data_IF_778438720200
#
_entry.id   IF_778438720200
#
_cell.length_a   1.000
_cell.length_b   1.000
_cell.length_c   1.000
_cell.angle_alpha   90.00
_cell.angle_beta   90.00
_cell.angle_gamma   90.00
#
_symmetry.space_group_name_H-M   'P 1'
#
loop_
_entity.id
_entity.type
_entity.pdbx_description
1 polymer ?
#
# COMPACT_ATOMS: atom_id res chain seq x y z
N UNK A 1 -22.00 -5.18 -6.65
CA UNK A 1 -20.88 -4.75 -7.13
C UNK A 1 -20.39 -3.09 -6.74
N UNK A 2 -21.46 -2.54 -7.16
CA UNK A 2 -21.54 -1.27 -6.54
C UNK A 2 -21.04 -1.04 -5.08
N UNK A 3 -22.10 -1.65 -4.15
CA UNK A 3 -22.42 -1.46 -2.50
C UNK A 3 -20.79 -2.01 -2.10
N UNK A 4 -20.20 -2.64 -2.77
CA UNK A 4 -19.08 -3.31 -2.60
C UNK A 4 -17.67 -2.58 -2.45
N UNK A 5 -17.80 -1.26 -3.44
CA UNK A 5 -16.89 -0.68 -3.83
C UNK A 5 -16.92 0.49 -2.95
N UNK A 6 -18.60 1.20 -3.15
CA UNK A 6 -18.45 2.37 -2.04
C UNK A 6 -18.07 1.92 -0.46
N UNK A 7 -18.77 1.20 0.01
CA UNK A 7 -17.73 0.05 1.23
C UNK A 7 -16.24 0.18 1.60
N UNK A 8 -15.82 -0.01 0.03
CA UNK A 8 -14.17 0.08 0.15
C UNK A 8 -13.57 1.11 -0.01
N UNK A 9 -14.39 2.18 -0.60
CA UNK A 9 -13.92 3.55 -0.37
C UNK A 9 -14.39 4.06 1.13
N UNK A 10 -14.97 3.95 2.00
CA UNK A 10 -15.45 4.16 3.16
C UNK A 10 -14.37 4.30 4.26
N UNK A 11 -14.36 2.45 3.92
CA UNK A 11 -12.75 1.61 4.77
C UNK A 11 -11.46 1.62 4.48
N UNK A 12 -11.48 2.94 2.80
CA UNK A 12 -10.18 2.67 2.55
C UNK A 12 -9.22 3.15 3.48
N UNK A 13 -9.11 3.76 4.53
CA UNK A 13 -7.99 3.40 5.41
C UNK A 13 -7.53 2.49 5.94
N UNK A 14 -8.33 1.06 6.11
CA UNK A 14 -7.44 0.37 6.14
C UNK A 14 -7.35 -1.24 5.05
N UNK A 15 -6.93 -0.42 3.44
CA UNK A 15 -6.62 -0.86 2.45
C UNK A 15 -5.39 -1.20 2.51
N UNK A 16 -4.95 -1.85 2.08
CA UNK A 16 -3.47 -2.18 1.10
C UNK A 16 -3.12 -1.13 0.57
N UNK A 17 -1.93 0.09 0.46
CA UNK A 17 -1.79 0.79 -0.62
C UNK A 17 -1.95 0.60 -2.17
N UNK A 18 -2.01 -1.10 -2.10
CA UNK A 18 -2.31 -1.34 -3.62
C UNK A 18 -3.70 -1.09 -4.36
N UNK A 19 -4.27 -1.57 -3.10
CA UNK A 19 -5.73 -1.59 -3.55
C UNK A 19 -6.20 0.15 -3.85
N UNK A 20 -6.20 0.75 -2.66
CA UNK A 20 -5.39 1.84 -2.55
C UNK A 20 -5.62 3.07 -3.76
N UNK A 21 -4.66 2.48 -4.76
CA UNK A 21 -4.17 3.26 -6.12
C UNK A 21 -5.07 2.41 -6.65
N UNK A 22 -6.21 1.22 -6.95
CA UNK A 22 -6.46 0.77 -7.59
C UNK A 22 -8.02 1.44 -7.56
N UNK A 23 -8.30 1.86 -6.55
CA UNK A 23 -10.07 2.47 -6.29
C UNK A 23 -9.35 3.77 -7.07
N UNK A 24 -8.35 5.00 -6.69
CA UNK A 24 -7.87 6.08 -7.15
C UNK A 24 -8.18 6.38 -8.86
N UNK A 25 -7.49 4.76 -9.31
CA UNK A 25 -7.68 4.65 -10.59
C UNK A 25 -8.61 4.45 -11.35
N UNK A 26 -9.46 3.59 -10.66
CA UNK A 26 -10.93 3.37 -11.06
C UNK A 26 -12.28 4.65 -11.40
N UNK A 27 -11.47 5.38 -10.31
CA UNK A 27 -12.25 7.11 -9.65
C UNK A 27 -12.20 7.77 -11.10
N UNK A 28 -10.57 8.11 -11.28
CA UNK A 28 -10.42 8.74 -12.28
C UNK A 28 -10.87 8.33 -13.71
N UNK A 29 -10.86 6.70 -14.01
CA UNK A 29 -11.57 6.41 -15.17
C UNK A 29 -13.15 6.32 -15.09
N UNK A 30 -13.53 6.07 -13.96
CA UNK A 30 -15.13 6.82 -14.48
C UNK A 30 -15.72 8.56 -14.55
N UNK A 31 -14.37 9.11 -13.92
CA UNK A 31 -14.44 10.50 -14.58
C UNK A 31 -13.99 10.68 -15.75
N UNK A 32 -12.77 10.19 -16.11
CA UNK A 32 -12.65 10.22 -17.93
C UNK A 32 -13.39 9.46 -18.82
N UNK A 33 -14.48 8.71 -18.36
CA UNK A 33 -15.58 8.29 -19.26
C UNK A 33 -16.72 8.94 -19.31
N UNK A 34 -17.11 9.34 -18.22
CA UNK A 34 -17.76 11.04 -18.28
C UNK A 34 -17.35 11.92 -19.03
N UNK A 35 -16.53 12.23 -19.12
CA UNK A 35 -15.66 13.61 -20.07
C UNK A 35 -15.35 13.07 -21.13
N UNK A 36 -15.07 11.91 -21.53
CA UNK A 36 -15.25 11.20 -22.87
C UNK A 36 -16.50 11.46 -23.57
N UNK A 37 -17.82 10.81 -23.19
CA UNK A 37 -18.81 10.93 -23.29
C UNK A 37 -19.70 12.67 -23.61
N UNK A 38 -18.93 13.57 -22.90
CA UNK A 38 -19.42 14.59 -22.94
C UNK A 38 -18.68 15.30 -24.25
N UNK A 39 -17.34 14.87 -23.75
CA UNK A 39 -16.27 15.35 -25.25
C UNK A 39 -16.73 14.77 -26.80
N UNK A 40 -16.77 14.20 -26.76
CA UNK A 40 -17.08 13.50 -28.25
C UNK A 40 -18.76 14.26 -28.78
N UNK A 41 -19.56 14.50 -28.34
CA UNK A 41 -20.49 15.19 -29.36
C UNK A 41 -20.17 16.54 -29.23
N UNK A 42 -19.33 17.28 -28.07
CA UNK A 42 -19.28 18.46 -28.12
C UNK A 42 -17.61 18.40 -29.28
N UNK A 43 -17.05 18.07 -29.59
CA UNK A 43 -15.87 17.95 -30.60
C UNK A 43 -16.53 17.78 -31.75
N UNK A 44 -18.10 17.13 -32.35
CA UNK A 44 -18.38 17.33 -33.51
C UNK A 44 -19.10 18.48 -33.80
N UNK A 45 -19.44 19.34 -32.97
CA UNK A 45 -20.44 20.19 -32.83
C UNK A 45 -19.77 21.50 -33.04
N UNK A 46 -18.90 21.49 -31.72
CA UNK A 46 -18.63 22.51 -31.51
C UNK A 46 -16.79 23.21 -31.87
N UNK A 47 -16.17 22.21 -31.91
CA UNK A 47 -14.38 22.06 -31.93
C UNK A 47 -13.98 22.41 -33.68
N UNK A 48 -13.41 23.69 -34.32
CA UNK A 48 -13.20 24.08 -35.08
C UNK A 48 -11.96 23.10 -35.65
N UNK A 49 -11.44 22.07 -35.69
CA UNK A 49 -10.87 21.33 -36.34
C UNK A 49 -11.12 20.37 -37.42
N UNK A 50 -10.58 20.01 -38.39
CA UNK A 50 -10.59 19.58 -39.22
C UNK A 50 -11.11 18.01 -39.55
N UNK A 51 -11.79 17.03 -40.03
CA UNK A 51 -12.48 16.74 -39.97
C UNK A 51 -11.27 15.15 -39.70
N UNK A 52 -10.05 15.45 -40.21
CA UNK A 52 -8.84 13.91 -39.74
C UNK A 52 -8.65 14.51 -38.49
N UNK A 53 -8.33 15.57 -38.12
CA UNK A 53 -8.11 15.74 -36.46
C UNK A 53 -8.90 15.62 -35.40
N UNK A 54 -10.27 15.24 -35.90
CA UNK A 54 -11.28 15.12 -35.38
C UNK A 54 -11.47 13.29 -34.54
N UNK A 55 -11.28 12.80 -35.78
CA UNK A 55 -11.14 11.35 -36.67
C UNK A 55 -10.10 11.23 -35.31
N UNK A 56 -8.81 11.50 -35.58
CA UNK A 56 -7.45 11.24 -34.78
C UNK A 56 -7.34 11.34 -33.58
N UNK A 57 -8.41 12.06 -32.78
CA UNK A 57 -8.41 12.76 -31.49
C UNK A 57 -9.47 11.68 -30.79
N UNK A 58 -10.10 11.43 -31.64
CA UNK A 58 -11.35 10.34 -31.29
C UNK A 58 -10.50 8.62 -31.15
N UNK A 59 -10.20 8.62 -31.62
CA UNK A 59 -9.13 6.87 -32.08
C UNK A 59 -8.29 7.30 -30.28
N UNK A 60 -7.36 8.15 -30.71
CA UNK A 60 -6.52 8.08 -29.64
C UNK A 60 -7.31 8.14 -28.17
N UNK A 61 -8.06 8.89 -27.62
CA UNK A 61 -8.85 8.89 -26.51
C UNK A 61 -9.42 7.48 -26.07
N UNK A 62 -9.96 6.83 -27.53
CA UNK A 62 -10.91 5.38 -27.11
C UNK A 62 -9.61 3.98 -26.75
N UNK A 63 -8.69 4.36 -27.75
CA UNK A 63 -7.53 3.85 -27.37
C UNK A 63 -6.83 3.78 -26.08
N UNK A 64 -6.65 5.36 -25.76
CA UNK A 64 -5.84 5.05 -23.81
C UNK A 64 -7.08 4.99 -22.91
N UNK A 65 -8.36 5.28 -22.94
CA UNK A 65 -9.80 4.91 -22.37
C UNK A 65 -9.40 2.97 -22.46
N UNK A 66 -9.43 2.56 -23.66
CA UNK A 66 -9.08 0.87 -23.46
C UNK A 66 -8.00 0.31 -22.52
N UNK A 67 -6.83 1.09 -23.05
CA UNK A 67 -5.33 0.41 -22.39
C UNK A 67 -5.61 0.68 -20.83
N UNK A 68 -6.19 2.39 -20.08
CA UNK A 68 -6.56 1.90 -18.93
C UNK A 68 -7.33 1.16 -18.41
N UNK A 69 -8.19 0.67 -19.16
CA UNK A 69 -9.04 -0.77 -18.37
C UNK A 69 -8.40 -1.78 -18.41
N UNK A 70 -8.09 -1.89 -19.56
CA UNK A 70 -6.82 -3.49 -19.46
C UNK A 70 -5.59 -3.12 -18.37
N UNK A 71 -5.49 -2.12 -17.96
CA UNK A 71 -4.36 -2.28 -17.22
C UNK A 71 -4.83 -2.39 -15.48
N UNK A 72 -5.76 -1.86 -15.27
CA UNK A 72 -6.59 -2.04 -13.90
C UNK A 72 -6.95 -3.43 -14.21
N UNK A 73 -7.27 -3.85 -14.75
CA UNK A 73 -8.33 -5.36 -15.21
C UNK A 73 -6.87 -6.41 -15.19
N UNK A 74 -5.79 -6.11 -15.26
CA UNK A 74 -4.88 -7.10 -15.47
C UNK A 74 -3.59 -6.51 -14.03
N UNK A 75 -4.21 -5.73 -13.21
CA UNK A 75 -3.62 -5.36 -11.56
C UNK A 75 -2.31 -4.65 -12.32
N UNK A 76 -2.13 -3.81 -13.28
CA UNK A 76 -0.78 -3.29 -13.33
C UNK A 76 -1.21 -1.52 -13.19
N UNK A 77 -1.56 -1.39 -11.98
CA UNK A 77 -1.63 0.01 -11.36
C UNK A 77 -0.96 1.44 -12.11
N UNK A 78 0.21 0.50 -11.67
CA UNK A 78 1.35 2.14 -12.36
C UNK A 78 1.10 2.57 -13.65
N UNK A 79 1.07 1.82 -14.65
CA UNK A 79 1.27 2.31 -15.84
C UNK A 79 0.06 3.02 -16.49
N UNK A 80 -1.35 2.05 -15.59
CA UNK A 80 -2.71 2.85 -15.79
C UNK A 80 -2.93 4.45 -15.23
N UNK A 81 -2.21 4.49 -13.83
CA UNK A 81 -1.93 5.80 -13.62
C UNK A 81 -1.45 6.95 -14.62
N UNK A 82 -0.05 6.49 -14.73
CA UNK A 82 0.31 7.03 -16.07
C UNK A 82 -0.18 7.83 -17.46
N UNK A 83 -1.16 6.62 -17.88
CA UNK A 83 -1.68 6.47 -19.04
C UNK A 83 -2.94 7.82 -18.67
N UNK A 84 -3.49 7.58 -18.04
CA UNK A 84 -4.83 8.69 -17.24
C UNK A 84 -4.15 10.24 -17.08
N UNK A 85 -3.05 10.67 -16.68
CA UNK A 85 -2.60 11.45 -16.40
C UNK A 85 -2.23 11.71 -18.29
N UNK A 86 -1.59 11.59 -18.69
CA UNK A 86 -1.70 11.73 -20.37
C UNK A 86 -2.56 11.76 -21.05
N UNK A 87 -3.81 11.74 -20.53
CA UNK A 87 -5.25 11.22 -21.01
C UNK A 87 -5.50 12.51 -20.60
N UNK A 88 -5.50 12.91 -19.42
CA UNK A 88 -6.22 14.50 -18.68
C UNK A 88 -5.67 15.51 -19.53
N UNK A 89 -3.64 15.22 -19.87
CA UNK A 89 -3.48 16.55 -20.79
C UNK A 89 -3.86 16.16 -22.06
N UNK A 90 -3.97 15.18 -22.39
CA UNK A 90 -4.53 15.57 -23.96
C UNK A 90 -6.02 15.77 -24.12
N UNK A 91 -6.60 15.83 -22.99
CA UNK A 91 -8.13 16.64 -23.23
C UNK A 91 -8.04 18.17 -23.15
N UNK A 92 -7.15 19.03 -21.90
CA UNK A 92 -6.90 19.83 -22.13
C UNK A 92 -6.20 20.18 -22.70
N UNK A 93 -5.05 19.78 -23.65
CA UNK A 93 -4.91 20.39 -24.90
C UNK A 93 -5.96 20.41 -26.39
N UNK A 94 -6.90 19.35 -25.83
CA UNK A 94 -7.92 19.35 -27.18
C UNK A 94 -8.82 20.29 -27.07
N UNK A 95 -9.40 21.02 -25.19
CA UNK A 95 -9.95 21.75 -25.14
C UNK A 95 -9.17 23.59 -25.52
N UNK A 96 -8.21 23.60 -25.46
CA UNK A 96 -6.94 24.97 -25.90
C UNK A 96 -7.70 25.36 -27.13
N UNK A 97 -7.38 24.49 -28.34
CA UNK A 97 -7.86 25.02 -29.62
C UNK A 97 -9.39 24.52 -30.08
N UNK A 98 -10.10 24.97 -29.56
CA UNK A 98 -11.97 24.92 -30.48
C UNK A 98 -13.00 24.85 -29.01
N UNK A 99 -12.37 25.38 -28.07
CA UNK A 99 -13.75 26.19 -27.33
C UNK A 99 -12.63 27.94 -26.69
N UNK A 100 -14.34 28.61 -26.12
CA UNK A 100 -13.99 30.03 -25.62
C UNK A 100 -13.02 29.29 -24.63
N UNK A 101 -11.60 30.37 -24.48
CA UNK A 101 -10.36 30.42 -23.64
C UNK A 101 -10.50 30.42 -22.01
N UNK A 102 -11.70 30.37 -21.70
CA UNK A 102 -11.52 30.63 -20.50
C UNK A 102 -12.00 28.81 -19.79
N UNK A 103 -13.20 28.22 -20.86
CA UNK A 103 -13.15 26.68 -20.31
C UNK A 103 -11.97 25.83 -20.71
N UNK A 104 -10.85 26.26 -21.57
CA UNK A 104 -9.62 25.75 -21.84
C UNK A 104 -8.31 26.14 -20.66
N UNK A 105 -8.93 27.26 -20.28
CA UNK A 105 -7.92 27.61 -18.57
C UNK A 105 -8.67 26.64 -17.28
N UNK A 106 -10.16 26.44 -17.59
CA UNK A 106 -10.42 25.38 -16.38
C UNK A 106 -9.60 23.92 -16.38
N UNK A 107 -9.37 23.53 -18.07
CA UNK A 107 -9.25 21.89 -18.05
C UNK A 107 -7.59 21.98 -17.22
N UNK A 108 -6.60 23.32 -17.18
CA UNK A 108 -5.55 23.09 -16.62
C UNK A 108 -5.74 23.07 -15.24
N UNK A 109 -6.43 23.37 -14.25
CA UNK A 109 -6.86 23.03 -13.09
C UNK A 109 -7.55 21.98 -13.19
N UNK A 110 -8.19 21.50 -13.58
CA UNK A 110 -8.33 19.82 -14.15
C UNK A 110 -7.79 18.73 -13.87
N UNK A 111 -7.01 18.98 -15.21
CA UNK A 111 -6.01 18.37 -15.20
C UNK A 111 -4.42 18.42 -13.99
N UNK A 112 -4.18 19.44 -13.26
CA UNK A 112 -3.76 19.26 -12.07
C UNK A 112 -4.59 18.74 -10.84
N UNK A 113 -5.56 18.95 -10.88
CA UNK A 113 -6.36 18.30 -9.66
C UNK A 113 -6.52 16.93 -10.00
N UNK A 114 -6.28 16.02 -10.98
CA UNK A 114 -6.21 14.65 -11.51
C UNK A 114 -5.03 13.90 -10.65
N UNK A 115 -3.67 15.32 -11.32
CA UNK A 115 -2.53 14.59 -10.89
C UNK A 115 -2.07 14.37 -9.78
N UNK A 116 -2.47 15.51 -8.66
CA UNK A 116 -2.57 15.75 -7.17
C UNK A 116 -3.69 14.50 -6.83
N UNK A 117 -4.23 14.35 -6.92
CA UNK A 117 -5.61 12.88 -6.41
C UNK A 117 -4.88 11.53 -6.22
N UNK A 118 -3.59 11.83 -7.34
CA UNK A 118 -2.86 10.38 -7.37
C UNK A 118 -1.65 10.34 -6.38
N UNK A 119 -1.03 11.53 -5.77
CA UNK A 119 -0.35 11.91 -4.67
C UNK A 119 1.10 11.51 -4.94
N UNK A 120 1.22 10.82 -6.45
CA UNK A 120 2.59 10.67 -6.71
C UNK A 120 3.73 11.75 -6.59
N UNK A 121 5.06 11.77 -5.92
CA UNK A 121 5.95 13.57 -6.12
C UNK A 121 6.24 13.50 -7.20
N UNK A 122 6.62 11.86 -7.48
CA UNK A 122 7.47 11.75 -9.06
C UNK A 122 6.47 12.35 -10.33
N UNK A 123 5.16 11.62 -10.24
CA UNK A 123 4.15 12.42 -11.09
C UNK A 123 3.83 13.58 -11.25
N UNK A 124 3.88 14.15 -10.10
CA UNK A 124 3.06 15.25 -9.84
C UNK A 124 4.51 16.44 -10.33
N UNK A 125 5.68 16.36 -10.19
CA UNK A 125 6.52 17.62 -10.54
C UNK A 125 6.84 16.89 -12.09
N UNK A 126 6.45 15.93 -12.97
CA UNK A 126 7.05 16.21 -14.47
C UNK A 126 5.90 16.36 -14.61
N UNK A 127 4.59 15.88 -14.45
CA UNK A 127 3.49 16.29 -15.12
C UNK A 127 2.46 17.31 -14.80
N UNK A 128 2.58 17.88 -13.22
CA UNK A 128 1.89 18.94 -12.99
C UNK A 128 2.71 20.38 -13.54
N UNK A 129 3.92 20.07 -13.37
CA UNK A 129 5.35 21.26 -13.90
C UNK A 129 4.65 21.67 -15.51
N UNK A 130 5.00 20.62 -16.29
CA UNK A 130 4.37 20.77 -17.54
C UNK A 130 3.11 20.97 -17.66
N UNK A 131 1.93 20.52 -17.16
CA UNK A 131 0.61 21.18 -17.21
C UNK A 131 0.96 22.90 -17.13
N UNK A 132 1.37 23.19 -15.61
CA UNK A 132 1.62 24.74 -15.28
C UNK A 132 2.21 25.48 -16.35
N UNK A 133 3.26 24.59 -16.95
CA UNK A 133 4.33 25.68 -18.07
C UNK A 133 3.14 25.67 -19.65
N UNK A 134 2.67 24.90 -19.80
CA UNK A 134 1.55 25.21 -20.55
C UNK A 134 0.43 25.64 -20.80
N UNK A 135 -0.10 25.77 -19.21
CA UNK A 135 -1.12 27.09 -19.02
C UNK A 135 -0.93 27.80 -18.98
N UNK A 136 0.74 28.55 -18.20
CA UNK A 136 0.98 29.43 -18.53
C UNK A 136 1.26 30.15 -20.09
N UNK A 137 1.69 29.20 -20.88
CA UNK A 137 1.93 29.84 -22.09
C UNK A 137 0.73 29.55 -22.56
N UNK A 138 -0.20 29.08 -22.34
CA UNK A 138 -1.79 29.20 -23.18
C UNK A 138 -1.96 30.63 -22.26
N UNK A 139 -2.01 31.37 -21.28
CA UNK A 139 -2.56 32.43 -21.24
C UNK A 139 -2.04 33.99 -21.32
N UNK A 140 -0.52 33.16 -22.10
CA UNK A 140 0.30 34.45 -22.76
C UNK A 140 -0.27 34.74 -24.04
N UNK A 141 -0.77 33.85 -24.45
CA UNK A 141 -1.09 33.52 -25.88
C UNK A 141 -2.21 34.04 -26.36
N UNK A 142 -3.25 33.61 -25.61
CA UNK A 142 -4.62 33.93 -25.90
C UNK A 142 -4.95 34.91 -24.47
N UNK A 143 -4.59 36.44 -24.26
CA UNK A 143 -4.88 37.35 -23.25
C UNK A 143 -6.11 38.12 -23.52
N UNK A 144 -6.63 38.41 -25.20
CA UNK A 144 -7.25 39.27 -25.38
C UNK A 144 -8.48 38.85 -24.89
N UNK A 145 -8.89 37.16 -25.11
CA UNK A 145 -10.44 36.71 -24.80
C UNK A 145 -10.74 36.18 -23.68
N UNK A 146 -9.14 35.96 -23.02
CA UNK A 146 -9.69 35.72 -21.35
C UNK A 146 -10.14 36.81 -20.48
N UNK A 147 -10.14 38.18 -20.66
CA UNK A 147 -10.15 39.50 -20.22
C UNK A 147 -11.28 39.96 -20.84
N UNK A 148 -12.71 39.48 -20.30
CA UNK A 148 -14.13 40.30 -20.26
C UNK A 148 -14.33 41.58 -20.54
N UNK A 149 -13.28 42.30 -19.46
CA UNK A 149 -13.85 43.80 -19.01
C UNK A 149 -12.18 43.94 -19.22
N UNK A 150 -12.10 45.41 -20.20
CA UNK A 150 -10.99 45.93 -20.96
C UNK A 150 -10.32 46.59 -19.09
N UNK A 151 -11.22 46.82 -17.92
CA UNK A 151 -11.16 47.80 -17.12
C UNK A 151 -10.06 47.51 -15.75
N UNK A 152 -9.46 46.29 -15.54
CA UNK A 152 -8.63 45.60 -14.64
C UNK A 152 -7.17 45.42 -15.31
N UNK A 153 -6.81 46.39 -14.84
CA UNK A 153 -4.74 46.44 -14.72
C UNK A 153 -4.76 45.14 -14.34
N UNK A 154 -4.24 44.05 -15.36
CA UNK A 154 -3.65 42.67 -14.85
C UNK A 154 -4.20 42.00 -14.54
N UNK A 155 -5.32 41.44 -15.21
CA UNK A 155 -6.11 40.16 -14.83
C UNK A 155 -5.28 38.81 -15.11
N UNK A 156 -4.24 39.64 -16.77
CA UNK A 156 -3.20 38.14 -17.02
C UNK A 156 -2.77 37.53 -16.20
N UNK A 157 -1.86 38.48 -15.04
CA UNK A 157 -0.85 38.22 -14.32
C UNK A 157 -2.04 37.45 -12.54
N UNK A 158 -3.14 37.85 -12.71
CA UNK A 158 -4.06 37.04 -11.77
C UNK A 158 -3.78 35.92 -12.01
N UNK A 159 -4.67 35.64 -13.10
CA UNK A 159 -4.47 34.49 -13.80
C UNK A 159 -3.56 33.01 -13.25
N UNK A 160 -2.14 33.76 -14.49
CA UNK A 160 -0.84 33.55 -13.52
C UNK A 160 -0.78 33.05 -12.48
N UNK A 161 -0.59 33.79 -11.86
CA UNK A 161 -0.27 33.82 -9.84
C UNK A 161 -1.47 33.05 -9.61
N UNK A 162 -2.29 32.75 -10.08
CA UNK A 162 -3.75 31.47 -9.12
C UNK A 162 -3.11 30.14 -9.98
N UNK A 163 -2.81 30.16 -11.08
CA UNK A 163 -2.33 28.85 -11.32
C UNK A 163 -0.81 28.62 -10.88
N UNK A 164 -0.10 28.92 -10.42
CA UNK A 164 1.28 29.35 -10.00
C UNK A 164 1.02 29.06 -8.32
N UNK A 165 0.21 29.81 -7.43
CA UNK A 165 -0.01 29.50 -6.12
C UNK A 165 -0.76 27.75 -5.94
N UNK A 166 -1.60 27.57 -7.11
CA UNK A 166 -2.06 25.98 -6.80
C UNK A 166 -1.68 25.24 -6.51
N UNK A 167 -0.58 25.24 -7.92
CA UNK A 167 0.68 24.44 -8.24
C UNK A 167 1.57 24.16 -6.54
N UNK A 168 1.81 25.57 -6.18
CA UNK A 168 3.31 25.53 -4.72
C UNK A 168 1.97 25.09 -3.77
N UNK A 169 0.81 25.11 -3.48
CA UNK A 169 -0.31 24.86 -2.40
C UNK A 169 -0.14 23.29 -2.75
N UNK A 170 -0.40 22.71 -3.79
CA UNK A 170 -0.34 21.24 -3.93
C UNK A 170 0.83 20.23 -3.99
N UNK A 171 1.98 21.05 -4.20
CA UNK A 171 3.31 20.67 -4.21
C UNK A 171 3.71 20.31 -2.55
N UNK A 172 3.16 21.37 -1.39
CA UNK A 172 3.89 21.64 -0.19
C UNK A 172 3.00 20.31 0.44
N UNK A 173 1.71 20.77 0.27
CA UNK A 173 0.45 19.28 0.43
C UNK A 173 1.50 17.84 0.28
N UNK A 174 1.79 18.06 -0.91
CA UNK A 174 2.38 16.29 -1.32
C UNK A 174 3.67 16.08 -0.51
N UNK A 175 4.74 16.96 -0.82
CA UNK A 175 5.76 16.86 0.47
C UNK A 175 5.81 16.55 1.79
N UNK A 176 4.36 16.92 2.43
CA UNK A 176 4.24 17.02 3.52
C UNK A 176 3.90 15.85 3.89
N UNK A 177 2.83 15.18 3.00
CA UNK A 177 1.95 13.87 3.24
C UNK A 177 3.09 12.81 2.59
N UNK A 178 4.77 12.77 1.62
CA UNK A 178 5.53 11.88 1.61
C UNK A 178 6.48 11.47 2.78
N UNK A 179 7.18 13.08 3.67
CA UNK A 179 7.34 13.29 4.85
C UNK A 179 7.02 12.22 6.11
N UNK A 180 5.38 12.58 6.01
CA UNK A 180 5.01 11.67 7.12
C UNK A 180 4.56 10.06 6.72
N UNK A 181 4.61 9.93 5.56
CA UNK A 181 4.58 8.54 5.30
C UNK A 181 6.37 7.63 5.84
N UNK A 182 7.02 8.71 5.79
CA UNK A 182 8.74 8.39 5.55
C UNK A 182 8.78 8.32 6.97
N UNK A 183 8.36 9.24 7.98
CA UNK A 183 8.42 9.07 9.40
C UNK A 183 7.26 8.13 10.34
N UNK A 184 6.31 7.78 9.72
CA UNK A 184 5.44 6.73 10.09
C UNK A 184 6.25 5.36 10.34
N UNK A 185 7.33 5.51 8.72
CA UNK A 185 7.60 3.82 8.06
C UNK A 185 8.77 3.65 9.16
N UNK A 186 9.38 4.60 9.57
CA UNK A 186 10.43 4.71 10.39
C UNK A 186 10.19 4.37 11.61
N UNK A 187 9.48 4.76 12.10
CA UNK A 187 8.88 4.26 13.56
C UNK A 187 8.42 3.01 13.70
N UNK A 188 7.49 2.69 12.77
CA UNK A 188 7.02 0.94 12.54
C UNK A 188 8.41 0.36 12.57
N UNK A 189 9.09 0.50 11.72
CA UNK A 189 10.68 -0.34 11.64
C UNK A 189 11.63 -0.26 13.29
N UNK A 190 11.33 0.84 13.91
CA UNK A 190 11.54 1.15 14.88
C UNK A 190 11.12 0.05 15.95
N UNK A 191 9.87 0.62 15.85
CA UNK A 191 8.65 -0.61 16.45
C UNK A 191 9.31 -1.86 16.61
N UNK A 192 8.92 -2.39 15.34
CA UNK A 192 9.27 -4.17 15.04
C UNK A 192 10.43 -4.31 15.79
N UNK A 193 11.40 -3.40 16.10
CA UNK A 193 13.36 -3.76 15.90
C UNK A 193 12.95 -4.06 17.64
N UNK A 194 12.34 -3.42 18.30
CA UNK A 194 11.87 -3.30 19.76
C UNK A 194 10.90 -4.31 20.53
N UNK A 195 9.78 -4.54 19.57
CA UNK A 195 8.70 -5.63 19.60
C UNK A 195 10.07 -7.05 19.71
N UNK A 196 10.61 -7.43 18.82
CA UNK A 196 11.83 -7.96 18.25
C UNK A 196 12.40 -8.65 19.31
N UNK A 197 13.25 -7.30 20.10
CA UNK A 197 13.76 -7.61 21.16
C UNK A 197 13.11 -8.49 22.18
N UNK A 198 12.25 -7.80 22.62
CA UNK A 198 11.34 -8.17 23.45
C UNK A 198 11.18 -9.15 23.96
N UNK A 199 10.44 -9.69 22.23
CA UNK A 199 10.09 -11.40 21.92
C UNK A 199 11.38 -12.17 22.02
N UNK A 200 12.43 -12.12 22.39
CA UNK A 200 13.37 -12.89 22.16
C UNK A 200 14.28 -12.44 23.22
N UNK A 201 14.37 -11.66 24.51
CA UNK A 201 14.11 -11.69 25.96
C UNK A 201 12.93 -12.43 26.49
N UNK A 202 11.82 -12.26 26.47
CA UNK A 202 10.08 -13.46 26.43
C UNK A 202 10.87 -14.98 26.24
N UNK A 203 10.94 -15.21 25.33
CA UNK A 203 12.11 -16.22 24.74
C UNK A 203 12.72 -17.09 25.68
N UNK A 204 13.96 -16.09 26.14
CA UNK A 204 14.84 -16.43 26.79
C UNK A 204 14.62 -16.99 28.63
N UNK A 205 13.74 -15.80 28.71
CA UNK A 205 13.17 -16.48 29.94
C UNK A 205 12.49 -17.35 30.11
N UNK A 206 11.40 -18.03 29.13
CA UNK A 206 10.59 -18.77 28.99
C UNK A 206 11.56 -19.95 28.97
N UNK A 207 12.55 -19.72 28.10
CA UNK A 207 13.57 -21.09 27.90
C UNK A 207 14.27 -21.48 29.75
N UNK A 208 14.34 -20.19 30.43
CA UNK A 208 15.02 -20.71 31.87
C UNK A 208 13.52 -21.47 32.71
N UNK A 209 13.12 -20.81 32.64
CA UNK A 209 11.57 -21.14 33.35
C UNK A 209 11.33 -22.71 32.83
N UNK A 210 11.16 -23.16 31.75
CA UNK A 210 11.23 -24.53 31.14
C UNK A 210 12.69 -24.89 31.73
N UNK A 211 13.83 -24.83 31.68
CA UNK A 211 14.72 -25.63 32.05
C UNK A 211 14.90 -26.40 33.86
N UNK A 212 14.68 -24.95 34.45
CA UNK A 212 14.09 -25.01 35.82
C UNK A 212 12.94 -26.04 36.37
N UNK A 213 11.98 -26.23 35.08
CA UNK A 213 10.56 -26.81 35.35
C UNK A 213 11.50 -28.61 35.03
N UNK A 214 12.43 -28.59 34.47
CA UNK A 214 12.79 -30.16 33.29
C UNK A 214 11.79 -30.47 32.57
N UNK A 215 11.06 -29.14 31.90
CA UNK A 215 10.59 -29.98 30.80
C UNK A 215 11.22 -29.09 29.25
N UNK A 216 10.97 -30.05 28.38
CA UNK A 216 11.56 -29.98 27.08
C UNK A 216 11.18 -29.11 26.41
N UNK A 217 11.31 -28.30 25.59
CA UNK A 217 11.30 -27.68 24.52
C UNK A 217 9.95 -28.58 23.41
N UNK A 218 8.51 -27.61 23.38
CA UNK A 218 7.54 -28.39 22.60
C UNK A 218 8.20 -29.11 21.40
N UNK A 219 9.31 -28.46 20.54
CA UNK A 219 10.09 -28.94 19.40
C UNK A 219 10.80 -29.98 19.59
N UNK A 220 11.34 -30.47 20.65
CA UNK A 220 12.08 -31.43 21.11
C UNK A 220 11.20 -32.48 21.63
N UNK A 221 10.15 -32.24 21.85
CA UNK A 221 9.07 -33.25 22.54
C UNK A 221 9.13 -34.09 20.96
N UNK A 222 9.13 -35.29 21.07
CA UNK A 222 9.01 -36.64 20.42
C UNK A 222 7.48 -36.78 19.60
N UNK A 223 6.12 -36.76 20.49
CA UNK A 223 5.29 -36.42 20.12
C UNK A 223 4.84 -35.39 18.88
N UNK A 224 5.04 -34.25 19.07
CA UNK A 224 4.81 -32.83 17.89
C UNK A 224 5.94 -33.39 17.06
N UNK A 225 7.06 -33.67 17.04
CA UNK A 225 8.15 -34.35 16.03
C UNK A 225 7.09 -35.58 15.39
N UNK A 226 6.72 -36.02 15.49
CA UNK A 226 5.75 -37.00 15.14
C UNK A 226 4.85 -36.99 14.42
N UNK A 227 3.88 -35.73 14.97
CA UNK A 227 2.44 -35.65 14.66
C UNK A 227 2.77 -34.47 13.78
N UNK A 228 4.10 -33.23 13.65
CA UNK A 228 4.46 -32.48 12.32
C UNK A 228 4.87 -33.57 11.11
N UNK A 229 5.53 -34.38 11.37
CA UNK A 229 6.12 -35.76 10.30
C UNK A 229 4.98 -36.35 9.54
N UNK A 230 4.25 -36.70 10.59
CA UNK A 230 2.94 -36.99 9.82
C UNK A 230 1.69 -35.90 8.90
N UNK A 231 1.59 -34.82 9.58
CA UNK A 231 1.07 -34.12 8.86
C UNK A 231 2.64 -33.66 7.67
N UNK A 232 3.35 -33.49 7.65
CA UNK A 232 4.18 -33.46 6.18
C UNK A 232 3.87 -34.69 5.27
N UNK A 233 4.09 -36.03 5.94
CA UNK A 233 3.67 -37.08 4.72
C UNK A 233 2.30 -36.77 4.49
N UNK A 234 1.12 -36.21 5.33
CA UNK A 234 0.19 -35.98 4.60
C UNK A 234 -0.17 -34.89 3.79
N UNK A 235 0.37 -34.17 3.96
CA UNK A 235 1.03 -32.76 2.72
C UNK A 235 1.15 -33.07 1.49
N UNK A 236 2.36 -34.10 1.33
CA UNK A 236 3.34 -34.75 0.16
C UNK A 236 2.29 -35.80 -0.12
N UNK A 237 1.69 -36.61 0.59
CA UNK A 237 0.99 -37.43 -0.28
C UNK A 237 -0.90 -36.61 -0.88
N UNK A 238 -0.91 -35.48 -0.51
CA UNK A 238 -2.42 -34.65 -1.25
C UNK A 238 -1.34 -33.76 -2.40
N UNK A 239 -0.39 -33.62 -2.44
CA UNK A 239 0.71 -32.99 -3.72
C UNK A 239 1.48 -33.96 -4.78
N UNK A 240 1.87 -34.86 -4.58
CA UNK A 240 2.77 -35.43 -4.92
C UNK A 240 4.10 -35.02 -5.88
N UNK A 241 5.00 -35.80 -5.99
CA UNK A 241 5.26 -37.39 -6.06
C UNK A 241 6.98 -37.34 -6.13
N UNK A 242 7.59 -36.54 -4.98
CA UNK A 242 8.94 -37.03 -4.37
C UNK A 242 9.09 -36.72 -3.09
N UNK A 243 9.38 -37.54 -2.34
CA UNK A 243 8.98 -37.89 -0.98
C UNK A 243 10.20 -37.65 -0.48
N UNK A 244 11.93 -37.79 -1.19
CA UNK A 244 13.14 -37.34 -0.36
C UNK A 244 12.71 -35.61 -0.26
N UNK A 245 12.49 -34.82 -1.22
CA UNK A 245 12.49 -33.31 -1.16
C UNK A 245 11.45 -32.78 0.15
N UNK A 246 10.61 -33.54 0.68
CA UNK A 246 9.66 -33.36 1.66
C UNK A 246 10.34 -33.57 2.98
N UNK A 247 11.24 -34.93 2.85
CA UNK A 247 11.73 -35.14 4.15
C UNK A 247 13.33 -34.14 4.28
N UNK A 248 13.45 -33.80 3.40
CA UNK A 248 14.96 -32.94 3.70
C UNK A 248 13.95 -31.37 3.57
N UNK A 249 13.07 -30.85 3.80
CA UNK A 249 12.35 -29.96 3.96
C UNK A 249 12.12 -29.83 5.36
N UNK A 250 11.45 -31.15 5.75
CA UNK A 250 11.14 -31.59 7.05
C UNK A 250 12.35 -31.32 8.25
N UNK A 251 13.16 -31.48 7.86
CA UNK A 251 14.60 -31.75 7.93
C UNK A 251 15.70 -30.19 8.40
N UNK A 252 15.35 -29.72 7.42
CA UNK A 252 15.95 -27.87 7.73
C UNK A 252 14.89 -27.21 8.60
N UNK A 253 13.58 -28.13 8.38
CA UNK A 253 12.65 -26.97 9.36
C UNK A 253 13.18 -27.16 10.76
N UNK A 254 13.31 -28.37 11.42
CA UNK A 254 13.75 -29.31 12.64
C UNK A 254 15.02 -27.86 12.78
N UNK A 255 16.30 -28.50 11.93
CA UNK A 255 17.32 -27.70 12.33
C UNK A 255 16.93 -26.10 12.10
N UNK A 256 16.14 -25.40 11.47
CA UNK A 256 16.36 -24.12 12.04
C UNK A 256 15.56 -23.83 13.20
N UNK A 257 14.75 -24.50 13.83
CA UNK A 257 14.63 -24.80 14.92
C UNK A 257 15.55 -25.03 16.35
N UNK A 258 16.92 -25.48 16.22
CA UNK A 258 17.51 -25.45 16.63
C UNK A 258 19.22 -24.50 16.12
N UNK A 259 19.06 -23.72 15.20
CA UNK A 259 20.20 -23.32 14.96
C UNK A 259 19.35 -21.69 14.38
N UNK A 260 20.41 -20.68 14.78
CA UNK A 260 20.17 -19.32 13.91
C UNK A 260 20.10 -19.56 12.71
N UNK A 261 19.29 -18.75 11.54
CA UNK A 261 19.20 -18.67 9.88
C UNK A 261 20.54 -18.06 9.43
N UNK A 262 20.79 -16.94 10.28
CA UNK A 262 22.43 -16.60 10.04
C UNK A 262 23.37 -17.47 9.83
N UNK A 263 23.82 -18.50 10.55
CA UNK A 263 24.47 -19.35 10.27
C UNK A 263 24.59 -20.01 9.14
N UNK A 264 23.13 -20.56 8.72
CA UNK A 264 22.68 -21.47 7.33
C UNK A 264 23.29 -20.41 6.65
N UNK A 265 22.80 -18.95 6.36
CA UNK A 265 23.26 -18.08 5.11
C UNK A 265 24.79 -18.34 5.14
N UNK A 266 25.60 -17.51 6.23
CA UNK A 266 26.86 -17.50 5.95
C UNK A 266 27.98 -18.47 5.22
N UNK A 267 27.14 -20.16 5.17
CA UNK A 267 27.75 -20.76 5.25
C UNK A 267 28.03 -21.17 3.64
N UNK A 268 29.60 -20.83 2.95
CA UNK A 268 29.61 -21.21 1.71
C UNK A 268 29.05 -22.34 1.26
N UNK A 269 29.10 -24.01 1.78
CA UNK A 269 28.62 -24.98 1.29
C UNK A 269 27.80 -25.15 1.33
N UNK A 270 26.81 -24.18 1.52
CA UNK A 270 25.39 -24.53 1.66
C UNK A 270 24.98 -23.93 0.11
N UNK A 271 24.05 -24.92 -0.53
CA UNK A 271 23.49 -24.13 -2.21
C UNK A 271 22.79 -22.97 -1.70
N UNK A 272 22.57 -22.17 -2.92
CA UNK A 272 21.67 -21.36 -3.00
C UNK A 272 20.21 -21.45 -2.89
N UNK A 273 20.27 -22.65 -3.87
CA UNK A 273 18.75 -22.93 -3.53
C UNK A 273 17.83 -23.14 -2.21
N UNK A 274 19.27 -24.18 -1.44
CA UNK A 274 18.68 -24.07 0.15
C UNK A 274 18.31 -22.76 1.05
N UNK A 275 19.24 -22.28 0.82
CA UNK A 275 19.36 -20.55 1.73
C UNK A 275 17.95 -20.16 1.33
N UNK A 276 17.89 -20.07 0.23
CA UNK A 276 16.23 -20.01 -0.10
C UNK A 276 15.28 -20.11 0.41
N UNK A 277 15.03 -21.27 0.36
CA UNK A 277 14.31 -22.47 1.24
C UNK A 277 14.33 -22.50 2.20
N UNK A 278 15.28 -21.90 3.45
CA UNK A 278 15.69 -22.08 4.52
C UNK A 278 15.17 -20.56 5.05
N UNK A 279 15.63 -19.33 4.16
CA UNK A 279 14.58 -18.04 4.14
C UNK A 279 12.73 -18.02 4.39
N UNK A 280 12.53 -18.95 3.77
CA UNK A 280 10.98 -18.90 3.20
C UNK A 280 10.75 -19.78 4.41
N UNK A 281 11.25 -20.76 4.98
CA UNK A 281 10.79 -21.73 6.18
C UNK A 281 11.05 -20.81 7.48
N UNK A 282 11.92 -19.95 7.52
CA UNK A 282 12.32 -19.10 8.69
C UNK A 282 10.68 -18.54 9.36
N UNK A 283 9.99 -17.94 8.27
CA UNK A 283 8.56 -17.43 8.37
C UNK A 283 7.74 -18.10 9.29
N UNK A 284 8.11 -19.26 9.14
CA UNK A 284 6.77 -20.12 10.16
C UNK A 284 7.55 -21.15 11.26
N UNK A 285 8.29 -20.82 12.15
CA UNK A 285 9.44 -20.79 13.49
C UNK A 285 8.49 -20.47 14.32
N UNK A 286 8.39 -21.26 15.13
CA UNK A 286 7.75 -20.80 16.92
C UNK A 286 8.22 -20.56 17.80
N UNK A 287 9.73 -20.29 17.75
CA UNK A 287 10.27 -20.01 18.30
C UNK A 287 10.67 -18.63 18.60
N UNK A 288 10.69 -18.10 17.25
CA UNK A 288 11.02 -17.06 16.69
C UNK A 288 9.70 -16.15 16.34
N UNK A 289 9.98 -14.68 16.26
CA UNK A 289 8.77 -13.84 15.99
C UNK A 289 8.65 -14.19 14.25
N UNK A 290 7.35 -14.93 14.01
CA UNK A 290 7.08 -15.15 12.01
C UNK A 290 5.63 -14.53 12.19
N UNK A 291 5.52 -14.88 10.95
CA UNK A 291 4.44 -13.89 10.43
C UNK A 291 3.00 -15.02 10.89
N UNK A 292 3.73 -16.19 11.31
CA UNK A 292 2.61 -17.16 11.19
C UNK A 292 2.13 -16.95 13.08
N UNK A 293 3.53 -17.06 13.79
CA UNK A 293 3.15 -16.63 15.17
C UNK A 293 2.16 -15.48 15.67
N UNK A 294 2.70 -14.20 14.37
CA UNK A 294 2.13 -13.19 14.89
C UNK A 294 0.46 -13.20 14.38
N UNK A 295 0.07 -14.13 13.47
CA UNK A 295 -1.46 -13.84 12.68
C UNK A 295 -1.88 -15.35 14.05
N UNK A 296 -1.35 -16.32 14.72
CA UNK A 296 -2.21 -16.90 15.38
C UNK A 296 -2.26 -16.10 16.67
N UNK A 297 -1.57 -15.14 17.14
CA UNK A 297 -1.91 -14.45 18.23
C UNK A 297 -2.64 -13.76 17.97
N UNK A 298 -2.87 -12.90 16.90
CA UNK A 298 -3.95 -11.38 16.65
C UNK A 298 -5.33 -12.55 16.35
N UNK A 299 -5.62 -13.64 15.93
CA UNK A 299 -6.33 -14.73 15.88
C UNK A 299 -6.79 -14.79 17.28
N UNK A 300 -6.15 -15.26 18.30
CA UNK A 300 -6.64 -15.46 19.63
C UNK A 300 -7.08 -14.48 20.21
N UNK A 301 -6.36 -13.66 20.12
CA UNK A 301 -6.46 -12.11 20.91
C UNK A 301 -8.18 -11.48 20.44
N UNK A 302 -8.33 -11.87 18.88
CA UNK A 302 -9.70 -11.27 17.89
C UNK A 302 -11.21 -11.79 18.44
N UNK A 303 -10.35 -13.42 18.72
CA UNK A 303 -11.43 -14.33 18.38
C UNK A 303 -11.89 -15.07 20.10
N UNK A 304 -10.88 -14.80 20.65
CA UNK A 304 -11.42 -15.12 22.85
C UNK A 304 -12.56 -13.82 22.70
N UNK A 305 -13.73 -14.77 23.35
CA UNK A 305 -14.83 -13.23 23.31
C UNK A 305 -14.42 -12.45 24.89
N UNK A 306 -14.43 -11.51 24.79
CA UNK A 306 -14.41 -10.45 25.56
C UNK A 306 -15.10 -11.14 26.73
N UNK A 307 -14.06 -11.35 28.10
CA UNK A 307 -14.91 -11.69 29.14
C UNK A 307 -15.82 -10.38 29.59
N UNK A 308 -16.98 -10.25 29.95
CA UNK A 308 -17.73 -9.42 30.74
C UNK A 308 -17.12 -8.53 31.44
N UNK A 309 -17.27 -7.32 31.67
CA UNK A 309 -16.68 -5.93 32.65
C UNK A 309 -17.28 -6.40 34.02
N UNK A 310 -16.31 -6.74 34.68
CA UNK A 310 -16.39 -6.69 36.24
C UNK A 310 -15.54 -5.72 36.62
N UNK A 311 -16.27 -4.84 37.73
CA UNK A 311 -15.39 -3.89 38.48
C UNK A 311 -14.32 -3.83 38.99
N UNK A 312 -13.91 -5.08 39.38
CA UNK A 312 -12.52 -5.73 40.08
C UNK A 312 -12.24 -6.55 38.58
N UNK A 313 -12.37 -6.31 38.02
CA UNK A 313 -11.91 -7.01 36.26
C UNK A 313 -10.64 -7.07 36.23
N UNK A 314 -10.07 -6.20 36.34
CA UNK A 314 -8.12 -6.15 36.90
C UNK A 314 -7.88 -5.88 38.49
N UNK A 315 -7.99 -7.02 38.84
CA UNK A 315 -7.36 -6.90 40.51
C UNK A 315 -5.65 -6.83 39.91
N UNK A 316 -5.25 -5.25 40.62
CA UNK A 316 -3.86 -5.06 40.31
C UNK A 316 -2.82 -5.35 41.06
N UNK A 317 -3.47 -6.50 42.06
CA UNK A 317 -2.80 -7.22 43.04
C UNK A 317 -1.85 -8.18 42.64
N UNK A 318 -0.74 -7.96 42.10
CA UNK A 318 0.21 -8.69 41.24
C UNK A 318 0.56 -9.99 42.17
N UNK A 319 0.56 -9.65 43.69
CA UNK A 319 1.12 -10.94 44.49
C UNK A 319 -0.22 -11.87 44.87
N UNK A 320 -1.99 -11.51 44.50
CA UNK A 320 -2.30 -12.68 44.35
C UNK A 320 -2.49 -13.18 42.99
N UNK A 321 -1.62 -13.19 42.20
CA UNK A 321 -1.67 -13.73 40.94
C UNK A 321 -0.17 -14.60 41.21
N UNK A 322 0.80 -14.56 41.82
CA UNK A 322 1.79 -15.05 41.97
C UNK A 322 2.75 -14.27 43.44
N UNK A 323 3.23 -15.22 44.21
CA UNK A 323 3.98 -14.53 45.42
C UNK A 323 5.54 -14.65 44.45
N UNK A 324 6.01 -15.10 43.44
CA UNK A 324 7.37 -14.97 42.88
C UNK A 324 7.71 -13.13 42.23
N UNK A 325 8.33 -12.56 42.66
CA UNK A 325 8.56 -10.98 42.03
C UNK A 325 9.09 -11.02 40.09
N UNK A 326 9.72 -12.51 39.74
CA UNK A 326 10.08 -12.58 38.27
C UNK A 326 8.89 -12.61 37.76
N UNK A 327 7.78 -13.98 38.00
CA UNK A 327 6.40 -14.24 37.74
C UNK A 327 5.39 -12.88 37.60
N UNK A 328 5.57 -11.99 38.66
CA UNK A 328 5.17 -10.57 38.57
C UNK A 328 5.76 -9.34 37.50
N UNK A 329 6.88 -9.73 37.47
CA UNK A 329 7.56 -8.59 36.03
C UNK A 329 7.33 -9.36 34.69
N UNK A 330 7.11 -10.38 34.78
CA UNK A 330 6.83 -11.33 33.78
C UNK A 330 5.25 -10.58 32.86
N UNK A 331 4.39 -10.98 34.16
CA UNK A 331 3.06 -10.81 33.91
C UNK A 331 2.78 -9.22 33.53
N UNK A 332 3.57 -8.08 34.37
CA UNK A 332 3.61 -6.85 33.94
C UNK A 332 4.20 -6.51 32.00
N UNK A 333 5.01 -7.46 31.72
CA UNK A 333 5.62 -7.40 30.34
C UNK A 333 4.65 -7.78 29.60
N UNK A 334 3.66 -8.90 29.67
CA UNK A 334 2.76 -9.18 28.62
C UNK A 334 1.61 -8.74 28.68
N UNK A 335 1.56 -7.87 29.55
CA UNK A 335 0.04 -6.51 29.89
C UNK A 335 0.22 -5.62 28.75
N UNK A 336 1.66 -5.01 28.84
CA UNK A 336 2.36 -3.83 28.20
C UNK A 336 2.32 -4.25 26.43
N UNK A 337 2.49 -5.75 26.09
CA UNK A 337 1.86 -5.86 24.60
C UNK A 337 0.42 -5.89 24.34
N UNK A 338 -0.03 -6.02 25.31
CA UNK A 338 -1.68 -5.70 25.02
C UNK A 338 -2.09 -4.15 25.18
N UNK A 339 -1.76 -3.03 25.79
CA UNK A 339 -1.70 -1.63 25.49
C UNK A 339 -1.26 -1.30 24.24
#
# INVERSE_FOLDING_TARGET
>A
MMKSFFRRIRDAEFLPMSEVRKIKAILVLIFLGLMTAITIPFSIFFLDYSAGMKILFLVVFLVSYALITLFVSLNRIVPSIQISILYTIGLALLYTNGTNEFYAYLFFFISLSVIVFYQELYAYLLYATAVAGLGIYYILTHQASLINTPDIPGVIIIHIVILVVFYFVFLVQILYNEKLYTDMNYDWVKMNQVIDKYQEDIYWFLDEIRKEARVSAIQEDLAYQKVVSELFVFVEKQIRDSGKEFQTLFELYLYLHERDLEKILDSDEISGQLKKTATRLHKYLLNARTELFSLITNFYCRFRPAVPYEPNRYHYRLNDLTNHSDEQVIAIANLYQYL
#
